data_IF_560614148182
#
_entry.id   IF_560614148182
#
_cell.length_a   1.000
_cell.length_b   1.000
_cell.length_c   1.000
_cell.angle_alpha   90.00
_cell.angle_beta   90.00
_cell.angle_gamma   90.00
#
_symmetry.space_group_name_H-M   'P 1'
#
loop_
_entity.id
_entity.type
_entity.pdbx_description
1 polymer ?
#
# COMPACT_ATOMS: atom_id res chain seq x y z
N UNK A 1 -38.41 1.81 -60.05
CA UNK A 1 -37.87 0.74 -59.30
C UNK A 1 -37.02 -0.59 -60.08
N UNK A 2 -36.06 -0.76 -59.88
CA UNK A 2 -34.89 -1.92 -60.60
C UNK A 2 -33.97 -2.65 -59.74
N UNK A 3 -34.33 -3.79 -59.86
CA UNK A 3 -33.24 -4.67 -58.94
C UNK A 3 -31.90 -4.79 -59.96
N UNK A 4 -31.09 -5.12 -59.33
CA UNK A 4 -29.94 -6.39 -59.54
C UNK A 4 -28.36 -6.12 -59.02
N UNK A 5 -28.23 -7.29 -58.77
CA UNK A 5 -26.77 -7.70 -58.36
C UNK A 5 -25.63 -7.18 -58.79
N UNK A 6 -24.58 -7.07 -57.81
CA UNK A 6 -22.99 -7.07 -58.50
C UNK A 6 -22.56 -7.98 -57.36
N UNK A 7 -22.28 -9.28 -57.82
CA UNK A 7 -21.14 -10.58 -57.12
C UNK A 7 -19.51 -10.29 -57.91
N UNK A 8 -18.54 -10.44 -56.66
CA UNK A 8 -17.19 -11.30 -56.85
C UNK A 8 -16.64 -11.22 -58.16
N UNK A 9 -15.61 -10.78 -57.87
CA UNK A 9 -14.15 -11.31 -57.98
C UNK A 9 -12.96 -9.96 -57.96
N UNK A 10 -12.21 -10.11 -57.39
CA UNK A 10 -10.94 -10.77 -57.71
C UNK A 10 -10.30 -11.08 -56.66
N UNK A 11 -9.63 -12.42 -56.85
CA UNK A 11 -8.50 -13.14 -55.71
C UNK A 11 -7.05 -13.25 -56.89
N UNK A 12 -6.25 -13.18 -56.46
CA UNK A 12 -4.86 -13.46 -56.67
C UNK A 12 -3.98 -12.43 -57.20
N UNK A 13 -2.71 -11.85 -56.40
CA UNK A 13 -1.71 -11.97 -56.32
C UNK A 13 -0.89 -11.28 -55.28
N UNK A 14 0.41 -12.39 -55.09
CA UNK A 14 1.33 -12.09 -54.06
C UNK A 14 1.35 -12.44 -52.81
N UNK A 15 2.00 -13.91 -53.12
CA UNK A 15 2.26 -15.42 -52.41
C UNK A 15 4.11 -14.11 -52.52
N UNK A 16 5.18 -14.51 -51.81
CA UNK A 16 6.70 -14.65 -51.74
C UNK A 16 7.16 -13.86 -50.67
N UNK A 17 7.17 -14.43 -49.65
CA UNK A 17 8.02 -14.15 -48.42
C UNK A 17 8.59 -15.20 -47.50
N UNK A 18 9.90 -15.56 -47.09
CA UNK A 18 10.01 -16.80 -46.25
C UNK A 18 10.04 -16.54 -45.25
N UNK A 19 9.72 -17.46 -43.97
CA UNK A 19 9.26 -17.11 -42.56
C UNK A 19 10.38 -17.57 -41.94
N UNK A 20 11.07 -17.28 -41.81
CA UNK A 20 12.52 -17.70 -40.21
C UNK A 20 12.67 -17.65 -39.15
N UNK A 21 12.20 -18.12 -38.37
CA UNK A 21 12.00 -18.19 -36.63
C UNK A 21 13.81 -17.75 -36.29
N UNK A 22 13.62 -16.69 -35.56
CA UNK A 22 14.16 -15.85 -34.80
C UNK A 22 14.11 -16.43 -33.04
N UNK A 23 14.42 -17.44 -32.75
CA UNK A 23 14.70 -17.60 -30.86
C UNK A 23 14.71 -16.01 -30.25
N UNK A 24 13.80 -16.03 -29.32
CA UNK A 24 13.55 -14.73 -28.26
C UNK A 24 14.10 -15.75 -27.41
N UNK A 25 15.45 -14.88 -26.75
CA UNK A 25 15.83 -15.21 -25.55
C UNK A 25 14.72 -15.06 -24.29
N UNK A 26 14.80 -15.93 -23.01
CA UNK A 26 14.03 -15.81 -22.16
C UNK A 26 14.19 -14.93 -21.34
N UNK A 27 12.77 -14.40 -20.67
CA UNK A 27 13.38 -13.03 -19.65
C UNK A 27 13.28 -13.38 -18.29
N UNK A 28 14.05 -13.03 -17.64
CA UNK A 28 14.14 -13.36 -15.98
C UNK A 28 13.58 -12.76 -15.25
N UNK A 29 11.89 -13.45 -15.15
CA UNK A 29 11.29 -13.05 -14.19
C UNK A 29 10.63 -14.45 -13.80
N UNK A 30 11.04 -15.68 -13.98
CA UNK A 30 10.76 -17.24 -13.98
C UNK A 30 11.40 -17.44 -12.58
N UNK A 31 11.25 -17.77 -11.39
CA UNK A 31 12.28 -17.79 -10.28
C UNK A 31 12.14 -17.12 -8.53
N UNK A 32 10.56 -17.11 -8.42
CA UNK A 32 10.54 -17.19 -7.23
C UNK A 32 8.70 -18.01 -6.75
N UNK A 33 9.00 -19.11 -6.94
CA UNK A 33 7.39 -19.79 -6.11
C UNK A 33 8.05 -21.12 -5.85
N UNK A 34 8.30 -21.01 -4.93
CA UNK A 34 8.26 -22.65 -3.98
C UNK A 34 8.64 -22.54 -2.51
N UNK A 35 7.68 -22.21 -1.73
CA UNK A 35 7.76 -22.67 -0.41
C UNK A 35 6.09 -23.03 0.05
N UNK A 36 6.59 -24.08 0.22
CA UNK A 36 4.79 -25.39 0.64
C UNK A 36 3.94 -25.08 1.13
N UNK A 37 2.86 -24.75 0.35
CA UNK A 37 1.43 -24.54 1.24
C UNK A 37 0.54 -25.57 1.41
N UNK A 38 1.48 -27.07 1.71
CA UNK A 38 0.93 -28.09 2.42
C UNK A 38 0.88 -27.99 4.07
N UNK A 39 1.92 -27.42 4.52
CA UNK A 39 1.62 -27.11 6.28
C UNK A 39 0.58 -26.50 6.96
N UNK A 40 -0.01 -25.52 6.31
CA UNK A 40 -0.94 -24.74 6.66
C UNK A 40 -2.31 -25.41 7.33
N UNK A 41 -2.92 -27.04 6.13
CA UNK A 41 -3.75 -27.91 6.37
C UNK A 41 -4.03 -28.95 7.33
N UNK A 42 -3.58 -29.22 8.23
CA UNK A 42 -3.49 -30.30 9.23
C UNK A 42 -4.12 -29.66 10.40
N UNK A 43 -4.11 -28.48 10.71
CA UNK A 43 -4.50 -27.94 11.80
C UNK A 43 -5.97 -28.18 12.11
N UNK A 44 -6.66 -27.15 11.43
CA UNK A 44 -7.95 -26.40 11.00
C UNK A 44 -9.15 -27.67 10.65
N UNK A 45 -8.20 -29.29 10.24
CA UNK A 45 -9.60 -30.26 10.36
C UNK A 45 -9.47 -31.39 11.73
N UNK A 46 -9.00 -31.10 12.70
CA UNK A 46 -8.86 -31.27 14.10
C UNK A 46 -10.08 -31.36 14.77
N UNK A 47 -10.47 -30.32 14.99
CA UNK A 47 -11.38 -29.31 15.70
C UNK A 47 -13.07 -29.40 15.40
N UNK A 48 -13.52 -30.24 14.64
CA UNK A 48 -14.95 -29.98 14.14
C UNK A 48 -15.91 -30.70 15.18
N UNK A 49 -16.29 -29.96 15.80
CA UNK A 49 -16.89 -30.13 16.83
C UNK A 49 -18.29 -29.50 16.43
N UNK A 50 -19.45 -29.86 15.79
CA UNK A 50 -20.72 -28.89 15.22
C UNK A 50 -21.29 -28.43 16.59
N UNK A 51 -21.25 -27.50 16.48
CA UNK A 51 -21.84 -26.53 17.38
C UNK A 51 -23.93 -26.68 17.32
N UNK A 52 -24.52 -27.60 18.28
CA UNK A 52 -25.98 -28.03 18.61
C UNK A 52 -26.55 -26.46 18.76
N UNK A 53 -27.77 -26.51 18.13
CA UNK A 53 -28.72 -25.15 18.54
C UNK A 53 -28.71 -25.60 19.91
N UNK A 54 -28.80 -26.24 20.49
CA UNK A 54 -28.54 -25.88 22.27
C UNK A 54 -27.11 -25.48 23.13
N UNK A 55 -26.28 -25.20 22.09
CA UNK A 55 -24.81 -24.64 22.33
C UNK A 55 -25.24 -23.20 21.98
N UNK A 56 -26.31 -22.83 20.84
CA UNK A 56 -26.56 -21.49 20.46
C UNK A 56 -27.37 -20.75 21.30
N UNK A 57 -28.39 -21.52 22.11
CA UNK A 57 -29.17 -20.93 23.36
C UNK A 57 -28.33 -20.75 24.37
N UNK A 58 -27.50 -21.17 24.90
CA UNK A 58 -26.42 -21.36 25.91
C UNK A 58 -25.92 -20.04 25.84
N UNK A 59 -25.08 -19.77 24.55
CA UNK A 59 -24.46 -18.77 24.13
C UNK A 59 -25.55 -16.81 24.29
N UNK A 60 -26.10 -17.05 23.92
CA UNK A 60 -27.64 -16.44 24.43
C UNK A 60 -27.51 -15.95 25.38
N UNK A 61 -27.74 -17.13 26.72
CA UNK A 61 -27.68 -16.72 28.10
C UNK A 61 -26.59 -16.43 28.95
N UNK A 62 -25.61 -16.73 28.39
CA UNK A 62 -24.45 -16.18 29.12
C UNK A 62 -23.96 -14.45 28.67
N UNK A 63 -24.71 -14.04 27.53
CA UNK A 63 -24.60 -12.47 27.57
C UNK A 63 -25.07 -11.49 28.49
N UNK A 64 -25.77 -11.66 29.32
CA UNK A 64 -26.47 -11.73 30.81
C UNK A 64 -25.97 -10.51 31.47
N UNK A 65 -24.64 -10.18 31.30
CA UNK A 65 -24.55 -9.01 32.44
C UNK A 65 -23.48 -7.78 31.38
N UNK A 66 -24.32 -6.57 31.32
CA UNK A 66 -23.33 -5.76 30.51
C UNK A 66 -22.20 -4.98 31.23
N UNK A 67 -20.90 -5.87 31.07
CA UNK A 67 -19.73 -4.98 31.80
C UNK A 67 -20.26 -3.24 30.63
N UNK A 68 -19.82 -2.74 32.11
CA UNK A 68 -19.91 -0.54 31.67
C UNK A 68 -19.04 -1.03 30.91
N UNK A 69 -19.05 0.52 29.49
CA UNK A 69 -18.23 0.58 29.07
C UNK A 69 -17.06 0.77 29.60
N UNK A 70 -15.59 0.02 29.27
CA UNK A 70 -14.00 -0.04 29.18
C UNK A 70 -14.14 1.81 28.29
N UNK A 71 -13.43 2.61 29.07
CA UNK A 71 -12.87 3.75 28.51
C UNK A 71 -11.66 3.33 27.20
N UNK A 72 -12.04 3.53 26.34
CA UNK A 72 -11.28 3.28 25.12
C UNK A 72 -10.33 4.01 25.06
N UNK A 73 -9.10 3.73 25.64
CA UNK A 73 -7.80 4.58 25.17
C UNK A 73 -7.93 5.51 23.75
N UNK A 74 -7.44 6.60 24.59
CA UNK A 74 -6.97 7.93 23.65
C UNK A 74 -7.05 7.06 22.07
N UNK A 75 -7.23 7.71 20.87
CA UNK A 75 -7.45 7.34 19.72
C UNK A 75 -6.43 7.04 19.09
N UNK A 76 -5.51 5.36 18.30
CA UNK A 76 -4.78 4.83 17.87
C UNK A 76 -4.31 5.32 17.17
N UNK A 77 -3.04 5.94 17.53
CA UNK A 77 -2.17 6.71 16.20
C UNK A 77 -1.59 5.90 14.93
N UNK A 78 -1.83 4.40 14.90
CA UNK A 78 -1.22 3.70 13.70
C UNK A 78 -2.91 4.12 12.97
N UNK A 79 -2.03 3.54 11.82
CA UNK A 79 -3.00 3.48 10.01
C UNK A 79 -3.53 4.81 10.55
N UNK A 80 -3.13 6.17 10.64
CA UNK A 80 -3.38 7.26 10.08
C UNK A 80 -5.08 7.69 10.74
N UNK A 81 -4.90 6.85 12.50
CA UNK A 81 -6.11 6.99 13.36
C UNK A 81 -6.94 5.84 12.70
N UNK A 82 -7.24 5.45 11.77
CA UNK A 82 -8.00 4.10 11.09
C UNK A 82 -7.98 2.74 11.86
N UNK A 83 -7.06 2.59 13.16
CA UNK A 83 -7.25 1.58 13.73
C UNK A 83 -8.59 1.80 15.06
N UNK A 84 -9.69 0.72 15.02
CA UNK A 84 -10.48 0.99 15.71
C UNK A 84 -10.38 0.71 17.13
N UNK A 85 -9.44 -0.01 17.64
CA UNK A 85 -8.76 -0.17 19.16
C UNK A 85 -9.37 -1.60 19.04
N UNK A 86 -10.47 -2.22 18.79
CA UNK A 86 -11.33 -3.72 18.79
C UNK A 86 -10.32 -4.66 17.91
N UNK A 87 -9.48 -3.96 16.94
CA UNK A 87 -8.28 -5.11 16.49
C UNK A 87 -7.01 -4.46 16.39
N UNK A 88 -6.52 -3.85 17.76
CA UNK A 88 -5.40 -3.44 18.02
C UNK A 88 -4.82 -4.63 18.71
N UNK A 89 -3.95 -5.27 18.10
CA UNK A 89 -3.42 -6.50 18.88
C UNK A 89 -4.41 -7.36 19.13
N UNK A 90 -3.71 -8.67 19.63
CA UNK A 90 -4.58 -10.26 20.63
C UNK A 90 -5.22 -9.22 21.38
N UNK A 91 -6.80 -8.49 21.61
CA UNK A 91 -7.83 -8.24 22.38
C UNK A 91 -7.58 -6.68 22.58
N UNK A 92 -7.41 -5.65 21.38
CA UNK A 92 -7.49 -4.12 21.60
C UNK A 92 -6.74 -3.35 22.25
N UNK A 93 -5.65 -3.94 22.43
CA UNK A 93 -4.10 -3.23 23.43
C UNK A 93 -3.66 -2.34 22.25
N UNK A 94 -3.62 -1.07 22.30
CA UNK A 94 -2.91 0.10 21.72
C UNK A 94 -1.41 -0.22 21.69
N UNK A 95 -1.04 -1.38 22.79
CA UNK A 95 0.62 -1.44 23.02
C UNK A 95 1.28 -2.46 22.07
N UNK A 96 0.51 -3.34 21.50
CA UNK A 96 0.72 -5.08 20.75
C UNK A 96 1.40 -4.25 19.27
N UNK A 97 2.14 -5.06 19.05
CA UNK A 97 3.01 -4.97 17.79
C UNK A 97 2.12 -5.06 16.94
N UNK A 98 0.64 -5.49 16.53
CA UNK A 98 0.01 -5.22 15.28
C UNK A 98 -1.47 -4.32 15.32
N UNK A 99 -1.53 -3.67 14.44
CA UNK A 99 -2.43 -2.95 14.22
C UNK A 99 -3.37 -3.72 13.27
N UNK A 100 -4.38 -3.67 13.38
CA UNK A 100 -5.73 -3.90 11.93
C UNK A 100 -6.26 -2.01 11.98
N UNK A 101 -7.12 -2.29 10.08
CA UNK A 101 -7.72 -1.62 10.22
C UNK A 101 -8.95 -2.11 9.99
N UNK A 102 -10.25 -1.70 9.86
CA UNK A 102 -11.58 -2.16 9.79
C UNK A 102 -11.30 -3.22 8.32
N UNK A 103 -12.30 -4.45 8.70
CA UNK A 103 -12.27 -5.45 7.07
C UNK A 103 -13.25 -4.61 6.43
N UNK A 104 -12.71 -4.65 5.40
CA UNK A 104 -14.22 -4.14 3.97
C UNK A 104 -13.54 -5.08 2.95
N UNK A 105 -15.19 -5.82 2.30
CA UNK A 105 -14.98 -6.82 1.24
C UNK A 105 -16.58 -6.42 0.50
N UNK A 106 -16.36 -7.49 -0.84
CA UNK A 106 -17.63 -7.08 -2.12
C UNK A 106 -18.35 -7.36 -0.80
N UNK A 107 -19.31 -7.41 -0.41
CA UNK A 107 -20.55 -7.67 -0.15
C UNK A 107 -21.61 -7.60 -1.21
N UNK A 108 -22.22 -9.00 -1.18
CA UNK A 108 -23.46 -8.83 -2.02
C UNK A 108 -24.39 -10.51 -1.21
N UNK A 109 -25.92 -9.78 -1.52
CA UNK A 109 -27.10 -10.48 -0.89
C UNK A 109 -26.87 -11.60 -0.80
N UNK A 110 -26.62 -12.51 -1.77
CA UNK A 110 -26.50 -14.12 -1.92
C UNK A 110 -25.29 -14.59 -1.84
N UNK A 111 -24.17 -13.97 -1.30
CA UNK A 111 -23.01 -14.81 -0.11
C UNK A 111 -23.09 -14.37 1.14
N UNK A 112 -23.22 -15.65 2.37
CA UNK A 112 -23.38 -15.71 3.71
C UNK A 112 -21.68 -14.71 3.97
N UNK A 113 -20.56 -14.41 2.96
CA UNK A 113 -19.50 -13.68 3.50
C UNK A 113 -18.69 -12.93 2.72
N UNK A 114 -18.34 -11.54 3.03
CA UNK A 114 -17.50 -10.91 1.91
C UNK A 114 -16.98 -11.76 1.27
N UNK A 115 -16.75 -11.58 -0.06
CA UNK A 115 -16.17 -11.52 -1.11
C UNK A 115 -15.11 -10.69 -1.38
N UNK A 116 -13.42 -11.88 -1.34
CA UNK A 116 -12.84 -11.44 -2.12
C UNK A 116 -11.92 -9.96 -0.55
N UNK A 117 -12.20 -10.24 0.77
CA UNK A 117 -12.37 -9.21 2.02
C UNK A 117 -10.94 -8.81 1.77
N UNK A 118 -10.31 -7.16 2.48
CA UNK A 118 -9.13 -6.60 2.51
C UNK A 118 -9.22 -5.43 3.39
N UNK A 119 -7.68 -5.80 4.39
CA UNK A 119 -7.75 -5.24 5.42
C UNK A 119 -6.93 -3.88 5.28
N UNK A 120 -6.49 -2.87 6.06
CA UNK A 120 -4.90 -2.17 6.72
C UNK A 120 -4.04 -2.80 7.87
N UNK A 121 -2.73 -3.16 7.77
CA UNK A 121 -2.15 -4.06 8.59
C UNK A 121 -0.92 -3.64 8.66
N UNK A 122 -0.58 -2.83 10.24
CA UNK A 122 0.71 -2.19 10.30
C UNK A 122 1.51 -3.17 11.63
N UNK A 123 2.58 -3.16 11.29
CA UNK A 123 3.61 -3.63 12.42
C UNK A 123 3.99 -2.94 13.00
N UNK A 124 4.47 -2.97 14.49
CA UNK A 124 5.22 -1.35 14.97
C UNK A 124 6.53 -1.19 14.65
N UNK A 125 6.58 -0.40 14.18
CA UNK A 125 7.80 0.61 13.23
C UNK A 125 7.66 0.24 11.70
N UNK A 126 6.91 -0.58 11.10
CA UNK A 126 6.79 -1.22 10.26
C UNK A 126 5.66 0.43 9.24
N UNK A 127 6.24 -0.26 7.67
CA UNK A 127 4.92 0.21 6.95
C UNK A 127 3.93 -0.57 6.76
N UNK A 128 2.75 0.77 6.82
CA UNK A 128 1.56 -0.03 6.70
C UNK A 128 1.38 -0.78 5.33
N UNK A 129 0.43 -2.05 4.97
CA UNK A 129 0.26 -2.95 4.02
C UNK A 129 -1.23 -2.88 3.80
N UNK A 130 -1.70 -2.90 2.35
CA UNK A 130 -2.93 -3.53 2.05
C UNK A 130 -2.91 -4.54 2.32
N UNK A 131 -3.45 -5.98 3.07
CA UNK A 131 -4.05 -6.93 2.64
C UNK A 131 -5.50 -7.99 1.79
N UNK A 132 -5.19 -8.39 0.69
CA UNK A 132 -6.23 -9.22 0.18
C UNK A 132 -6.22 -10.37 0.24
N UNK A 133 -7.34 -10.43 1.03
CA UNK A 133 -7.91 -12.61 1.00
C UNK A 133 -8.65 -12.42 0.01
N UNK A 134 -7.99 -13.46 -1.25
CA UNK A 134 -8.70 -13.60 -2.22
C UNK A 134 -8.54 -15.43 -1.84
N UNK A 135 -9.83 -16.24 -1.83
CA UNK A 135 -10.22 -17.54 -2.02
C UNK A 135 -11.22 -17.85 -2.36
N UNK A 136 -11.44 -19.52 -2.70
CA UNK A 136 -12.40 -19.93 -2.82
C UNK A 136 -12.52 -20.13 -4.51
N UNK A 137 -14.00 -20.75 -4.89
CA UNK A 137 -14.79 -21.07 -5.80
C UNK A 137 -15.62 -20.05 -5.99
N UNK A 138 -15.98 -19.32 -7.09
CA UNK A 138 -17.00 -18.27 -7.76
C UNK A 138 -18.03 -19.57 -8.16
N UNK A 139 -19.07 -18.89 -7.26
CA UNK A 139 -20.76 -19.31 -7.59
C UNK A 139 -21.44 -18.77 -9.26
N UNK A 140 -21.80 -19.95 -9.61
CA UNK A 140 -22.52 -19.71 -10.61
C UNK A 140 -23.50 -18.26 -10.95
N UNK A 141 -23.42 -17.38 -11.49
CA UNK A 141 -24.38 -16.44 -11.18
C UNK A 141 -25.32 -15.78 -12.17
N UNK A 142 -27.06 -15.88 -11.61
CA UNK A 142 -28.16 -15.18 -12.69
C UNK A 142 -28.03 -14.05 -13.42
N UNK A 143 -28.41 -13.51 -14.18
CA UNK A 143 -28.31 -11.79 -14.50
C UNK A 143 -28.44 -10.77 -13.60
N UNK A 144 -29.81 -11.03 -12.89
CA UNK A 144 -29.80 -10.00 -11.80
C UNK A 144 -28.72 -10.22 -10.55
N UNK A 145 -28.42 -11.40 -10.10
CA UNK A 145 -26.74 -11.74 -9.53
C UNK A 145 -25.76 -10.63 -9.93
N UNK A 146 -25.35 -10.79 -11.30
CA UNK A 146 -24.52 -9.97 -11.71
C UNK A 146 -24.75 -8.52 -11.77
N UNK A 147 -26.17 -8.03 -11.77
CA UNK A 147 -26.28 -6.65 -11.43
C UNK A 147 -25.99 -6.37 -10.31
N UNK A 148 -26.45 -7.38 -9.16
CA UNK A 148 -25.95 -6.83 -7.53
C UNK A 148 -24.45 -7.25 -7.83
N UNK A 149 -24.05 -8.28 -8.52
CA UNK A 149 -22.26 -8.05 -8.05
C UNK A 149 -21.61 -6.59 -8.78
N UNK A 150 -22.19 -6.32 -9.71
CA UNK A 150 -21.44 -4.88 -10.10
C UNK A 150 -21.56 -3.71 -9.13
N UNK A 151 -22.72 -3.50 -8.80
CA UNK A 151 -23.44 -2.46 -7.94
C UNK A 151 -21.76 -2.92 -6.86
N UNK A 152 -21.77 -3.93 -5.88
CA UNK A 152 -20.85 -4.03 -5.28
C UNK A 152 -19.46 -3.74 -5.42
N UNK A 153 -19.30 -3.87 -6.65
CA UNK A 153 -17.77 -3.79 -7.21
C UNK A 153 -17.56 -2.34 -7.06
N UNK A 154 -18.57 -1.57 -7.41
CA UNK A 154 -18.01 -0.31 -7.43
C UNK A 154 -17.91 0.38 -6.14
N UNK A 155 -18.67 -0.07 -5.13
CA UNK A 155 -18.45 0.34 -3.72
C UNK A 155 -17.15 -0.33 -3.07
N UNK A 156 -16.87 -1.74 -3.71
CA UNK A 156 -15.45 -1.91 -3.48
C UNK A 156 -14.26 -1.49 -3.70
N UNK A 157 -14.42 -1.02 -4.74
CA UNK A 157 -13.73 -0.36 -5.70
C UNK A 157 -13.55 1.20 -5.00
N UNK A 158 -14.37 1.82 -5.07
CA UNK A 158 -14.49 2.71 -3.96
C UNK A 158 -13.68 2.93 -2.68
N UNK A 159 -13.92 1.82 -2.01
CA UNK A 159 -13.23 1.39 -0.58
C UNK A 159 -11.86 1.13 -0.73
N UNK A 160 -11.39 1.03 -1.86
CA UNK A 160 -9.70 0.49 -2.00
C UNK A 160 -9.40 1.70 -2.35
N UNK A 161 -10.00 2.78 -3.05
CA UNK A 161 -9.69 4.18 -3.63
C UNK A 161 -9.37 5.20 -2.06
N UNK A 162 -10.51 4.76 -1.45
CA UNK A 162 -10.11 5.88 0.29
C UNK A 162 -9.04 4.85 1.09
N UNK A 163 -8.78 3.85 0.77
CA UNK A 163 -7.62 2.60 2.05
C UNK A 163 -6.35 2.85 1.11
N UNK A 164 -6.29 3.42 -0.27
CA UNK A 164 -4.93 4.10 -0.83
C UNK A 164 -4.51 4.98 -0.41
N UNK A 165 -5.98 6.19 -0.26
CA UNK A 165 -5.39 7.57 0.70
C UNK A 165 -4.74 7.70 1.47
N UNK A 166 -5.99 6.81 2.79
CA UNK A 166 -4.96 6.68 4.05
C UNK A 166 -3.33 5.70 4.27
N UNK A 167 -3.52 4.59 3.41
CA UNK A 167 -1.91 4.26 3.15
C UNK A 167 -1.10 5.49 2.60
N UNK A 168 -1.30 6.30 2.05
CA UNK A 168 -0.93 7.49 1.08
C UNK A 168 -0.41 8.27 2.19
N UNK A 169 -1.13 8.69 2.87
CA UNK A 169 -0.95 9.81 4.21
C UNK A 169 -0.48 8.79 5.21
N UNK A 170 -0.40 7.90 5.68
CA UNK A 170 0.67 6.83 6.42
C UNK A 170 2.31 6.86 6.44
N UNK A 171 2.34 6.28 4.86
CA UNK A 171 3.53 6.65 4.18
C UNK A 171 4.30 7.61 4.50
N UNK A 172 3.47 8.36 4.20
CA UNK A 172 3.62 10.45 3.97
C UNK A 172 3.91 10.78 5.39
N UNK A 173 3.71 10.04 6.38
CA UNK A 173 3.72 10.39 7.94
C UNK A 173 4.65 9.47 8.00
N UNK A 174 6.17 9.60 7.81
CA UNK A 174 7.06 8.49 8.58
C UNK A 174 7.15 10.04 8.86
N UNK A 175 7.56 9.25 10.53
CA UNK A 175 7.81 10.07 11.62
C UNK A 175 9.38 10.96 11.62
N UNK A 176 9.56 11.74 11.77
CA UNK A 176 10.43 12.56 12.19
C UNK A 176 11.31 12.03 13.20
N UNK A 177 11.60 11.21 13.61
CA UNK A 177 12.31 10.32 14.63
C UNK A 177 13.75 9.57 14.25
N UNK A 178 13.30 9.42 12.99
CA UNK A 178 15.10 9.06 12.79
C UNK A 178 15.82 10.29 12.25
N UNK A 179 17.19 11.14 12.07
CA UNK A 179 17.43 11.77 11.92
C UNK A 179 17.23 12.57 10.59
N UNK A 180 16.86 13.33 10.18
CA UNK A 180 17.02 13.75 8.35
C UNK A 180 17.99 12.78 7.39
N UNK A 181 17.57 12.16 6.46
CA UNK A 181 18.43 11.04 6.05
C UNK A 181 19.88 12.11 4.98
N UNK A 182 19.28 12.93 4.79
CA UNK A 182 20.07 14.48 4.58
C UNK A 182 20.70 14.88 5.23
N UNK A 183 20.37 15.08 6.45
CA UNK A 183 21.50 15.38 7.35
C UNK A 183 22.69 14.44 7.89
N UNK A 184 23.98 15.58 8.09
CA UNK A 184 25.27 15.07 8.23
C UNK A 184 24.95 14.45 9.42
N UNK A 185 25.99 13.23 9.91
CA UNK A 185 25.33 12.54 11.51
C UNK A 185 26.03 13.47 12.21
N UNK A 186 27.45 14.71 12.41
CA UNK A 186 27.40 16.30 13.09
C UNK A 186 26.87 17.06 12.98
N UNK A 187 26.01 16.97 12.27
CA UNK A 187 24.82 18.32 11.84
C UNK A 187 23.58 18.60 13.16
N UNK A 188 23.89 19.49 13.79
CA UNK A 188 22.52 19.17 15.33
C UNK A 188 21.03 19.95 14.72
N UNK A 189 20.96 20.30 13.67
CA UNK A 189 20.08 21.35 13.18
C UNK A 189 18.67 20.48 13.10
N UNK A 190 17.56 20.73 13.56
CA UNK A 190 16.74 20.10 13.26
C UNK A 190 16.03 20.37 12.21
N UNK A 191 15.27 19.34 11.84
CA UNK A 191 14.79 19.74 10.30
C UNK A 191 13.61 21.08 10.14
N UNK A 192 13.52 21.72 9.27
CA UNK A 192 12.52 22.93 8.72
C UNK A 192 11.37 22.53 7.89
N UNK A 193 11.40 20.88 7.80
CA UNK A 193 10.03 20.42 7.21
C UNK A 193 9.84 18.93 6.53
N UNK A 194 9.06 18.57 6.12
CA UNK A 194 8.42 16.85 5.54
C UNK A 194 10.14 16.98 4.55
N UNK A 195 10.13 15.53 4.04
CA UNK A 195 11.20 15.20 2.94
C UNK A 195 10.79 15.83 1.82
N UNK A 196 11.18 16.48 0.71
CA UNK A 196 10.44 17.13 -0.40
C UNK A 196 11.70 17.34 -1.44
N UNK A 197 13.30 16.35 -1.33
CA UNK A 197 14.24 16.64 -2.33
C UNK A 197 14.77 15.21 -1.91
N UNK A 198 15.75 14.91 -3.08
CA UNK A 198 16.47 14.15 -3.19
C UNK A 198 18.20 14.56 -3.67
N UNK A 199 19.27 14.62 -2.64
CA UNK A 199 20.37 14.84 -3.58
C UNK A 199 20.74 14.00 -3.75
N UNK A 200 21.70 14.04 -5.15
CA UNK A 200 22.30 13.34 -5.57
C UNK A 200 23.87 13.36 -5.72
N UNK A 201 25.10 12.62 -4.95
CA UNK A 201 26.65 12.98 -6.16
C UNK A 201 26.72 12.76 -7.16
N UNK A 202 28.40 12.93 -6.91
CA UNK A 202 28.79 12.85 -8.55
C UNK A 202 29.19 10.64 -8.84
N UNK A 203 28.89 10.04 -7.85
CA UNK A 203 29.21 8.44 -7.41
C UNK A 203 27.74 7.77 -7.87
N UNK A 204 26.81 8.80 -7.81
CA UNK A 204 25.01 8.16 -7.82
C UNK A 204 25.04 7.88 -6.31
N UNK A 205 25.41 7.82 -5.49
CA UNK A 205 24.57 8.03 -4.02
C UNK A 205 23.79 8.76 -3.96
N UNK A 206 22.35 9.00 -3.30
CA UNK A 206 20.95 9.60 -3.17
C UNK A 206 21.16 10.04 -1.57
N UNK A 207 20.24 10.80 -1.10
CA UNK A 207 19.88 11.12 0.56
C UNK A 207 18.74 12.08 -0.27
N UNK A 208 17.24 11.17 0.43
CA UNK A 208 15.80 11.81 0.83
C UNK A 208 16.37 13.36 2.13
N UNK A 209 15.78 14.38 1.59
CA UNK A 209 15.60 15.53 3.03
C UNK A 209 14.62 16.79 2.40
N UNK A 210 14.55 17.30 3.78
CA UNK A 210 14.13 18.77 3.80
C UNK A 210 14.84 19.48 2.90
N UNK A 211 14.59 20.83 2.69
CA UNK A 211 14.78 21.93 2.08
C UNK A 211 16.19 22.54 2.77
N UNK A 212 16.03 22.46 4.06
CA UNK A 212 16.99 22.81 5.09
C UNK A 212 18.89 21.51 4.73
N UNK A 213 17.98 20.40 5.46
CA UNK A 213 19.40 19.60 5.12
C UNK A 213 19.54 19.16 3.88
N UNK A 214 18.90 19.17 2.93
CA UNK A 214 19.07 19.33 1.26
C UNK A 214 19.92 20.11 1.25
N UNK A 215 20.20 21.65 1.34
CA UNK A 215 20.58 22.57 1.26
C UNK A 215 21.82 22.49 1.21
N UNK A 216 21.83 22.09 3.07
CA UNK A 216 23.46 21.54 3.65
C UNK A 216 24.11 20.69 3.17
N UNK A 217 23.62 19.51 2.59
CA UNK A 217 23.96 18.33 1.69
C UNK A 217 24.71 19.07 0.55
N UNK A 218 24.04 19.42 0.04
CA UNK A 218 24.29 19.96 -1.83
C UNK A 218 25.38 21.00 -1.29
N UNK A 219 25.18 22.17 -0.67
CA UNK A 219 26.60 22.82 -0.74
C UNK A 219 27.66 22.27 -0.49
N UNK A 220 28.07 20.99 0.07
CA UNK A 220 29.06 20.12 0.65
C UNK A 220 29.71 19.15 -0.36
N UNK A 221 28.62 19.01 -1.54
CA UNK A 221 29.20 17.67 -2.30
C UNK A 221 29.97 18.71 -3.28
N UNK A 222 30.85 18.02 -4.07
CA UNK A 222 31.58 18.34 -5.29
C UNK A 222 30.27 17.55 -6.20
N UNK A 223 30.21 18.88 -7.36
CA UNK A 223 29.04 18.46 -8.65
C UNK A 223 28.04 18.08 -8.15
N UNK A 224 27.08 17.96 -6.75
CA UNK A 224 25.61 17.63 -6.25
C UNK A 224 24.85 18.20 -7.67
N UNK A 225 23.62 17.70 -7.58
CA UNK A 225 22.78 17.31 -8.16
C UNK A 225 21.19 17.45 -7.08
N UNK A 226 20.36 18.07 -7.44
CA UNK A 226 19.35 18.22 -6.53
C UNK A 226 17.84 18.25 -7.24
N UNK A 227 16.96 16.90 -6.77
CA UNK A 227 15.79 16.67 -7.69
C UNK A 227 14.59 16.87 -6.48
N UNK A 228 13.16 17.40 -6.90
CA UNK A 228 11.94 17.28 -6.38
C UNK A 228 11.36 15.77 -6.22
N UNK A 229 11.03 15.34 -4.64
CA UNK A 229 10.19 14.34 -4.88
C UNK A 229 8.83 14.74 -5.29
N UNK A 230 8.30 13.41 -5.84
CA UNK A 230 6.91 13.46 -6.47
C UNK A 230 5.65 14.08 -6.21
N UNK A 231 5.53 14.33 -4.73
CA UNK A 231 4.52 14.86 -4.02
C UNK A 231 5.06 16.35 -3.38
N UNK A 232 6.84 16.98 -3.80
CA UNK A 232 7.36 18.08 -3.17
C UNK A 232 6.25 19.22 -3.63
N UNK A 233 6.33 20.71 -2.86
CA UNK A 233 6.12 21.57 -3.40
C UNK A 233 6.26 22.05 -4.31
N UNK A 234 5.20 22.83 -5.22
CA UNK A 234 6.52 23.48 -6.64
C UNK A 234 7.75 24.50 -6.42
N UNK A 235 8.56 23.82 -7.28
CA UNK A 235 9.92 24.67 -6.90
C UNK A 235 10.46 24.42 -6.17
N UNK A 236 10.47 23.47 -4.78
CA UNK A 236 11.12 23.37 -3.81
C UNK A 236 12.69 22.83 -4.10
N UNK A 237 12.97 21.77 -5.25
CA UNK A 237 14.67 22.00 -5.53
C UNK A 237 15.36 22.55 -6.17
N UNK A 238 14.57 23.95 -6.58
CA UNK A 238 15.05 25.15 -6.91
C UNK A 238 15.29 26.62 -5.58
N UNK A 239 14.65 26.31 -4.44
CA UNK A 239 14.69 27.05 -3.54
C UNK A 239 15.96 26.46 -2.41
N UNK A 240 15.91 25.31 -2.70
CA UNK A 240 17.03 24.09 -2.58
C UNK A 240 18.03 24.41 -2.93
N UNK A 241 18.43 24.31 -4.00
CA UNK A 241 19.87 25.16 -4.87
C UNK A 241 20.34 25.86 -4.71
N UNK A 242 18.95 27.18 -4.70
CA UNK A 242 19.62 28.25 -4.48
C UNK A 242 20.22 28.62 -2.72
N UNK A 243 19.69 28.01 -2.26
CA UNK A 243 19.87 28.51 -0.50
C UNK A 243 21.20 27.81 -0.69
N UNK A 244 21.72 26.56 -1.09
CA UNK A 244 22.94 25.69 -1.07
C UNK A 244 24.08 26.31 -1.69
N UNK A 245 23.62 27.78 -2.39
CA UNK A 245 24.93 28.75 -3.35
C UNK A 245 24.77 29.49 -2.57
N UNK A 246 24.37 29.93 -1.32
CA UNK A 246 24.81 30.41 -0.25
C UNK A 246 25.67 30.07 1.11
N UNK A 247 25.49 28.59 1.02
CA UNK A 247 26.21 27.99 2.20
C UNK A 247 27.60 27.54 1.78
N UNK A 248 28.25 27.78 3.10
CA UNK A 248 29.68 27.29 3.02
C UNK A 248 29.22 25.48 2.96
N UNK A 249 30.42 24.75 1.87
CA UNK A 249 30.55 23.60 2.44
C UNK A 249 30.84 23.03 4.07
N UNK A 250 29.99 22.14 4.62
CA UNK A 250 30.40 21.64 5.81
C UNK A 250 29.95 22.64 6.92
N UNK A 251 28.19 23.67 6.40
CA UNK A 251 28.15 24.64 7.16
C UNK A 251 27.68 24.11 8.76
N UNK A 252 27.73 22.81 9.07
CA UNK A 252 26.98 22.13 10.71
C UNK A 252 28.71 22.20 11.63
N UNK A 253 29.51 22.05 10.75
CA UNK A 253 31.22 22.49 11.69
C UNK A 253 30.78 24.01 12.45
N UNK A 254 30.00 24.96 11.58
CA UNK A 254 30.12 26.15 11.98
C UNK A 254 29.23 26.11 13.33
N UNK A 255 29.58 26.73 14.77
CA UNK A 255 29.12 26.40 15.88
C UNK A 255 29.23 25.48 16.83
N UNK A 256 30.39 24.61 16.48
CA UNK A 256 30.64 23.93 17.44
C UNK A 256 32.31 24.09 17.73
N UNK A 257 32.08 25.91 18.71
CA UNK A 257 33.31 26.26 19.71
C UNK A 257 32.33 26.89 20.55
#
# INVERSE_FOLDING_TARGET
>A
MAQSAIGRHVAACLAGIPSQPTAAAPHPLEGIVSADASTWNEDVTRSRRYITVADAERINTEHGEAEAPREHPAVCTALDGQCTGEYCGDRGDPREPIHHGPEHGLNVSFADYPLNPFQLTQWEGEQPLLTVYAGGAWPDLSLAQVDELLLAFDQYTAALRETREHLARAVAVEPLASRCPAAHREDPTPCDGPLVVTVRDASHGAASGCEHHGARLLASLNNGRVFPLPDAPEGAALRVFKTAATLRPFAWLEGQR
#
